data_IF_985466573959
#
_entry.id   IF_985466573959
#
_cell.length_a   1.000
_cell.length_b   1.000
_cell.length_c   1.000
_cell.angle_alpha   90.00
_cell.angle_beta   90.00
_cell.angle_gamma   90.00
#
_symmetry.space_group_name_H-M   'P 1'
#
loop_
_entity.id
_entity.type
_entity.pdbx_description
1 polymer ?
#
# COMPACT_ATOMS: atom_id res chain seq x y z
N UNK A 1 -31.52 -28.06 -12.30
CA UNK A 1 -31.81 -26.90 -11.74
C UNK A 1 -30.76 -25.69 -11.62
N UNK A 2 -30.89 -24.68 -12.30
CA UNK A 2 -30.13 -23.84 -13.09
C UNK A 2 -29.42 -22.98 -11.50
N UNK A 3 -28.41 -23.23 -10.66
CA UNK A 3 -27.88 -22.41 -10.03
C UNK A 3 -27.43 -21.04 -10.89
N UNK A 4 -28.12 -20.40 -10.71
CA UNK A 4 -27.74 -19.05 -11.38
C UNK A 4 -25.99 -18.36 -10.41
N UNK A 5 -25.08 -18.27 -11.01
CA UNK A 5 -24.09 -17.93 -10.39
C UNK A 5 -24.17 -16.33 -10.73
N UNK A 6 -24.91 -15.64 -9.25
CA UNK A 6 -25.11 -14.27 -9.19
C UNK A 6 -23.93 -13.74 -9.13
N UNK A 7 -22.79 -13.53 -9.82
CA UNK A 7 -21.64 -13.10 -10.15
C UNK A 7 -21.86 -11.42 -8.90
N UNK A 8 -21.02 -11.39 -7.96
CA UNK A 8 -21.38 -10.48 -7.15
C UNK A 8 -20.67 -9.19 -7.52
N UNK A 9 -21.55 -8.36 -8.45
CA UNK A 9 -20.79 -7.47 -9.35
C UNK A 9 -20.43 -6.19 -7.96
N UNK A 10 -19.22 -5.64 -8.29
CA UNK A 10 -18.41 -4.36 -7.82
C UNK A 10 -19.26 -3.38 -8.35
N UNK A 11 -20.38 -3.30 -9.14
CA UNK A 11 -21.64 -2.09 -9.46
C UNK A 11 -22.32 -1.59 -8.30
N UNK A 12 -22.31 -3.10 -7.18
CA UNK A 12 -23.70 -2.98 -6.42
C UNK A 12 -22.76 -2.48 -4.68
N UNK A 13 -23.43 -2.03 -3.97
CA UNK A 13 -22.93 -1.52 -2.78
C UNK A 13 -23.66 -2.30 -1.54
N UNK A 14 -23.66 -3.83 -1.44
CA UNK A 14 -24.49 -4.65 -0.45
C UNK A 14 -23.79 -5.32 0.10
N UNK A 15 -24.24 -5.84 1.94
CA UNK A 15 -23.51 -6.00 2.58
C UNK A 15 -22.66 -7.82 1.59
N UNK A 16 -23.46 -8.15 1.26
CA UNK A 16 -23.15 -9.26 0.65
C UNK A 16 -22.11 -9.12 -0.83
N UNK A 17 -22.20 -8.18 -1.88
CA UNK A 17 -21.06 -7.73 -2.37
C UNK A 17 -19.69 -7.38 -1.50
N UNK A 18 -20.12 -6.78 -0.46
CA UNK A 18 -18.56 -6.46 0.23
C UNK A 18 -18.19 -7.48 0.98
N UNK A 19 -18.95 -8.35 1.29
CA UNK A 19 -18.06 -9.89 1.73
C UNK A 19 -17.33 -10.23 0.75
N UNK A 20 -18.12 -10.22 -0.74
CA UNK A 20 -17.91 -11.09 -1.40
C UNK A 20 -16.81 -10.52 -2.00
N UNK A 21 -16.35 -9.27 -2.43
CA UNK A 21 -15.53 -8.95 -3.21
C UNK A 21 -13.63 -8.57 -2.36
N UNK A 22 -14.30 -8.76 -0.78
CA UNK A 22 -13.53 -8.35 0.17
C UNK A 22 -12.65 -9.99 0.14
N UNK A 23 -13.69 -10.86 0.17
CA UNK A 23 -13.19 -12.50 0.34
C UNK A 23 -12.61 -12.89 -1.01
N UNK A 24 -12.89 -12.55 -2.06
CA UNK A 24 -11.88 -13.31 -3.22
C UNK A 24 -10.66 -12.29 -3.44
N UNK A 25 -10.64 -10.70 -3.08
CA UNK A 25 -9.32 -10.46 -3.15
C UNK A 25 -8.64 -10.81 -2.32
N UNK A 26 -8.72 -10.87 -0.94
CA UNK A 26 -7.84 -11.55 0.29
C UNK A 26 -7.17 -13.09 -0.46
N UNK A 27 -8.37 -13.67 -0.61
CA UNK A 27 -7.88 -15.69 -0.94
C UNK A 27 -7.53 -15.68 -1.94
N UNK A 28 -7.75 -14.91 -3.02
CA UNK A 28 -7.43 -15.17 -3.97
C UNK A 28 -6.22 -14.40 -4.80
N UNK A 29 -6.50 -13.58 -5.78
CA UNK A 29 -5.24 -12.51 -6.21
C UNK A 29 -4.57 -11.88 -5.77
N UNK A 30 -5.03 -11.47 -3.92
CA UNK A 30 -4.09 -10.76 -3.06
C UNK A 30 -3.02 -11.81 -2.28
N UNK A 31 -3.39 -12.86 -2.17
CA UNK A 31 -2.60 -13.85 -2.10
C UNK A 31 -1.65 -14.60 -2.66
N UNK A 32 -1.69 -14.93 -3.98
CA UNK A 32 -0.79 -15.06 -5.22
C UNK A 32 -0.04 -13.69 -5.17
N UNK A 33 -0.41 -12.89 -5.19
CA UNK A 33 0.51 -11.58 -4.99
C UNK A 33 1.78 -11.39 -4.33
N UNK A 34 0.80 -11.42 -2.70
CA UNK A 34 1.78 -11.68 -1.76
C UNK A 34 2.54 -12.63 -1.27
N UNK A 35 2.37 -13.89 -2.32
CA UNK A 35 3.49 -14.90 -1.97
C UNK A 35 4.60 -14.68 -2.82
N UNK A 36 4.44 -14.22 -4.37
CA UNK A 36 5.55 -14.06 -5.38
C UNK A 36 5.94 -12.74 -4.31
N UNK A 37 5.24 -11.21 -3.52
CA UNK A 37 6.17 -11.04 -3.08
C UNK A 37 7.15 -11.16 -2.26
N UNK A 38 6.83 -11.90 -0.99
CA UNK A 38 7.82 -12.90 -0.08
C UNK A 38 8.80 -13.52 -0.80
N UNK A 39 8.24 -14.19 -1.72
CA UNK A 39 9.44 -14.89 -2.55
C UNK A 39 10.66 -14.03 -3.05
N UNK A 40 10.66 -13.21 -3.71
CA UNK A 40 11.21 -12.14 -4.57
C UNK A 40 11.74 -11.25 -3.50
N UNK A 41 11.06 -10.66 -2.41
CA UNK A 41 11.59 -9.48 -1.15
C UNK A 41 12.59 -10.72 -0.61
N UNK A 42 12.54 -12.02 -0.02
CA UNK A 42 13.80 -13.24 0.82
C UNK A 42 14.36 -13.22 -0.57
N UNK A 43 14.58 -13.28 -1.56
CA UNK A 43 15.84 -13.06 -2.73
C UNK A 43 16.24 -12.06 -2.69
N UNK A 44 15.81 -11.22 -2.69
CA UNK A 44 16.81 -9.82 -3.01
C UNK A 44 17.41 -9.39 -1.73
N UNK A 45 16.67 -10.11 -0.38
CA UNK A 45 17.98 -10.03 0.94
C UNK A 45 18.58 -10.53 0.55
N UNK A 46 18.71 -12.47 0.37
CA UNK A 46 19.87 -12.88 0.27
C UNK A 46 20.80 -12.82 -0.32
N UNK A 47 20.04 -12.07 -1.70
CA UNK A 47 21.39 -12.23 -3.03
C UNK A 47 22.13 -10.58 -2.84
N UNK A 48 21.70 -10.17 -1.66
CA UNK A 48 22.44 -8.39 -1.83
C UNK A 48 23.26 -8.18 -0.87
N UNK A 49 24.50 -7.70 -1.32
CA UNK A 49 25.74 -7.86 -0.42
C UNK A 49 26.26 -6.12 -0.15
N UNK A 50 26.03 -5.72 0.88
CA UNK A 50 26.75 -4.02 0.58
C UNK A 50 27.85 -3.93 0.41
N UNK A 51 28.24 -2.76 -0.16
CA UNK A 51 29.57 -2.18 -0.66
C UNK A 51 29.89 -1.28 0.81
N UNK A 52 30.60 -1.82 1.40
CA UNK A 52 30.96 -0.80 2.80
C UNK A 52 32.07 0.42 2.27
N UNK A 53 32.66 0.37 1.18
CA UNK A 53 33.54 1.30 0.70
C UNK A 53 32.55 2.83 0.38
N UNK A 54 31.22 2.19 0.05
CA UNK A 54 30.15 3.72 -0.08
C UNK A 54 28.95 3.60 1.06
N UNK A 55 28.07 4.63 0.74
CA UNK A 55 27.17 4.50 1.27
C UNK A 55 25.91 3.94 1.38
N UNK A 56 26.18 3.04 2.70
CA UNK A 56 24.97 1.79 2.65
C UNK A 56 23.62 2.48 2.67
N UNK A 57 22.71 1.68 1.43
CA UNK A 57 21.38 1.93 1.53
C UNK A 57 21.09 1.52 2.74
N UNK A 58 19.70 1.95 3.64
CA UNK A 58 18.77 1.33 4.49
C UNK A 58 17.74 0.36 3.43
N UNK A 59 17.44 -0.18 2.55
CA UNK A 59 16.71 -1.11 1.57
C UNK A 59 17.57 -1.36 0.62
N UNK A 60 17.88 -3.00 0.20
CA UNK A 60 18.80 -3.44 -0.95
C UNK A 60 17.88 -2.35 -2.25
N UNK A 61 16.78 -2.21 -2.22
CA UNK A 61 15.99 -1.94 -3.59
C UNK A 61 16.25 -0.21 -4.06
N UNK A 62 16.81 0.29 -2.92
CA UNK A 62 17.52 2.15 -2.68
C UNK A 62 18.57 1.96 -3.81
N UNK A 63 19.34 0.79 -4.27
CA UNK A 63 20.40 0.84 -4.88
C UNK A 63 19.74 0.88 -6.11
N UNK A 64 18.72 0.24 -6.80
CA UNK A 64 18.08 0.71 -8.04
C UNK A 64 18.07 2.58 -8.26
N UNK A 65 17.94 3.13 -7.51
CA UNK A 65 18.58 4.55 -7.83
C UNK A 65 19.41 5.00 -8.29
N UNK A 66 20.75 4.17 -8.15
CA UNK A 66 21.99 4.63 -8.94
C UNK A 66 22.32 3.40 -9.77
N UNK A 67 22.48 3.64 -10.75
CA UNK A 67 22.84 2.47 -12.02
C UNK A 67 24.47 1.72 -11.78
N UNK A 68 25.05 2.94 -11.21
CA UNK A 68 26.57 2.19 -10.67
C UNK A 68 26.21 1.35 -9.40
N UNK A 69 25.69 1.25 -8.73
CA UNK A 69 25.44 0.24 -7.76
C UNK A 69 25.41 -1.09 -8.49
N UNK A 70 25.58 -1.81 -7.48
CA UNK A 70 25.28 -3.13 -7.74
C UNK A 70 23.81 -3.48 -7.48
N UNK A 71 23.21 -4.16 -8.58
CA UNK A 71 21.68 -4.01 -8.48
C UNK A 71 21.32 -5.28 -7.48
N UNK A 72 20.28 -5.09 -6.72
CA UNK A 72 19.36 -6.41 -6.34
C UNK A 72 18.74 -7.28 -7.20
N UNK A 73 18.58 -8.13 -6.85
CA UNK A 73 17.54 -8.83 -7.47
C UNK A 73 16.48 -9.43 -7.32
N UNK A 74 15.42 -9.64 -7.61
CA UNK A 74 13.92 -9.73 -7.65
C UNK A 74 13.22 -9.12 -8.71
N UNK A 75 11.95 -9.68 -8.86
CA UNK A 75 10.85 -9.35 -9.92
C UNK A 75 9.29 -9.09 -9.33
N UNK A 76 9.28 -7.46 -9.44
CA UNK A 76 7.91 -7.01 -8.97
C UNK A 76 6.85 -7.02 -9.66
N UNK A 77 6.85 -7.24 -10.92
CA UNK A 77 6.17 -6.88 -12.10
C UNK A 77 4.57 -7.87 -11.89
N UNK A 78 4.92 -9.22 -11.85
CA UNK A 78 3.51 -9.84 -11.39
C UNK A 78 2.88 -9.72 -10.36
N UNK A 79 3.47 -9.15 -9.02
CA UNK A 79 2.84 -9.15 -7.87
C UNK A 79 2.03 -7.24 -8.28
N UNK A 80 2.56 -6.86 -8.71
CA UNK A 80 2.07 -5.65 -9.35
C UNK A 80 1.07 -5.68 -10.41
N UNK A 81 1.33 -6.25 -11.31
CA UNK A 81 -0.02 -6.90 -11.99
C UNK A 81 -1.17 -7.08 -11.41
N UNK A 82 -0.43 -7.97 -10.57
CA UNK A 82 -2.00 -8.97 -9.62
C UNK A 82 -2.35 -7.92 -8.48
N UNK A 83 -1.94 -6.44 -7.79
CA UNK A 83 -2.54 -5.74 -6.85
C UNK A 83 -3.54 -4.98 -8.06
N UNK A 84 -2.81 -4.79 -9.03
CA UNK A 84 -3.63 -3.36 -10.61
C UNK A 84 -5.15 -4.32 -10.84
N UNK A 85 -5.09 -5.46 -10.78
CA UNK A 85 -6.03 -6.46 -11.17
C UNK A 85 -6.85 -6.59 -10.14
N UNK A 86 -6.65 -7.13 -8.56
CA UNK A 86 -7.21 -6.62 -7.87
C UNK A 86 -7.88 -5.67 -7.65
N UNK A 87 -7.18 -4.50 -7.59
CA UNK A 87 -8.16 -3.04 -7.45
C UNK A 87 -9.02 -2.82 -8.33
N UNK A 88 -8.83 -3.30 -9.66
CA UNK A 88 -9.41 -2.57 -10.77
C UNK A 88 -10.66 -3.88 -10.91
N UNK A 89 -10.53 -4.94 -10.36
CA UNK A 89 -11.83 -5.43 -10.45
C UNK A 89 -12.54 -5.83 -8.71
N UNK A 90 -12.32 -5.86 -7.89
CA UNK A 90 -12.84 -5.44 -6.77
C UNK A 90 -13.52 -4.63 -5.83
N UNK A 91 -12.86 -3.23 -6.59
CA UNK A 91 -13.05 -1.80 -5.99
C UNK A 91 -14.34 -1.99 -6.06
N UNK A 92 -15.27 -1.07 -4.82
CA UNK A 92 -16.60 -0.97 -4.52
C UNK A 92 -16.53 0.60 -4.82
N UNK A 93 -16.76 1.50 -5.23
CA UNK A 93 -16.79 2.97 -5.38
C UNK A 93 -18.03 3.51 -5.08
N UNK A 94 -19.26 2.92 -5.56
CA UNK A 94 -20.98 3.01 -5.52
C UNK A 94 -20.96 3.13 -4.28
N UNK A 95 -21.28 4.81 -4.08
CA UNK A 95 -22.40 4.70 -2.73
C UNK A 95 -23.42 3.74 -2.36
N UNK A 96 -23.41 3.37 -1.00
CA UNK A 96 -24.65 2.13 -0.45
C UNK A 96 -25.95 3.25 -0.25
N UNK A 97 -27.29 2.25 -0.52
CA UNK A 97 -28.17 3.34 0.37
C UNK A 97 -28.13 3.48 1.67
N UNK A 98 -28.57 4.82 1.85
CA UNK A 98 -28.51 5.22 3.25
C UNK A 98 -30.21 4.26 4.04
N UNK A 99 -29.70 4.07 5.17
CA UNK A 99 -30.46 4.14 6.08
C UNK A 99 -30.69 5.44 7.00
N UNK A 100 -32.27 5.55 6.70
CA UNK A 100 -32.69 6.80 7.39
C UNK A 100 -32.17 6.55 9.39
N UNK A 101 -32.73 5.69 9.76
CA UNK A 101 -32.82 5.05 10.95
C UNK A 101 -31.14 5.62 11.80
N UNK A 102 -30.07 5.17 10.94
CA UNK A 102 -28.75 5.55 11.01
C UNK A 102 -27.99 6.99 10.73
N UNK A 103 -28.65 8.05 10.11
CA UNK A 103 -28.50 9.48 9.93
C UNK A 103 -27.47 10.06 10.95
N UNK A 104 -28.21 9.74 12.03
CA UNK A 104 -27.37 10.56 13.35
C UNK A 104 -26.20 9.80 13.98
N UNK A 105 -25.65 9.08 13.27
CA UNK A 105 -24.49 8.15 13.92
C UNK A 105 -23.91 8.73 13.20
N UNK A 106 -22.61 8.79 14.21
CA UNK A 106 -21.34 9.78 13.56
C UNK A 106 -20.48 8.84 12.89
N UNK A 107 -20.06 7.63 13.23
CA UNK A 107 -19.26 6.37 12.48
C UNK A 107 -20.28 6.06 11.00
N UNK A 108 -21.57 6.21 11.03
CA UNK A 108 -22.30 5.92 10.01
C UNK A 108 -22.25 6.85 9.11
N UNK A 109 -22.04 7.83 9.43
CA UNK A 109 -21.34 8.78 8.27
C UNK A 109 -20.23 9.14 8.01
N UNK A 110 -19.60 8.63 8.48
CA UNK A 110 -18.07 8.78 8.31
C UNK A 110 -17.56 7.81 7.08
N UNK A 111 -18.62 6.66 7.73
CA UNK A 111 -18.43 5.15 6.79
C UNK A 111 -19.18 5.58 5.09
N UNK A 112 -20.07 6.29 5.42
CA UNK A 112 -20.69 6.77 4.13
C UNK A 112 -19.70 7.74 2.91
N UNK A 113 -19.31 8.18 3.91
CA UNK A 113 -18.38 9.92 3.11
C UNK A 113 -16.84 8.67 2.67
N UNK A 114 -16.69 7.66 2.85
CA UNK A 114 -15.69 6.86 2.13
C UNK A 114 -15.88 6.49 0.69
N UNK A 115 -14.71 6.67 -0.23
CA UNK A 115 -14.50 6.72 -1.82
C UNK A 115 -14.54 5.52 -2.08
N UNK A 116 -13.89 4.12 -1.15
CA UNK A 116 -14.33 2.86 -1.30
C UNK A 116 -14.91 1.96 -0.17
N UNK A 117 -15.58 0.57 -0.38
CA UNK A 117 -16.19 0.15 0.23
C UNK A 117 -15.98 -1.54 0.21
N UNK A 118 -14.36 -1.99 -0.61
CA UNK A 118 -14.13 -3.34 -0.28
C UNK A 118 -13.47 -3.09 1.05
N UNK A 119 -13.79 -3.78 2.58
CA UNK A 119 -13.02 -3.34 3.20
C UNK A 119 -11.35 -3.98 3.30
N UNK A 120 -11.21 -4.97 2.11
CA UNK A 120 -10.08 -5.49 2.22
C UNK A 120 -9.30 -4.83 1.02
N UNK A 121 -9.61 -3.72 0.69
CA UNK A 121 -8.61 -3.66 -0.96
C UNK A 121 -7.66 -2.86 -0.26
N UNK A 122 -7.57 -1.79 0.52
CA UNK A 122 -6.02 -1.21 0.95
C UNK A 122 -5.26 -1.75 1.13
N UNK A 123 -5.33 -3.15 1.51
CA UNK A 123 -4.02 -3.94 1.86
C UNK A 123 -3.70 -4.35 0.31
N UNK A 124 -4.52 -4.25 -0.80
CA UNK A 124 -3.55 -4.61 -2.38
C UNK A 124 -3.03 -3.39 -2.89
N UNK A 125 -4.01 -2.20 -2.37
CA UNK A 125 -3.12 -1.05 -2.43
C UNK A 125 -1.71 -0.87 -1.81
N UNK A 126 -1.39 -0.97 -0.30
CA UNK A 126 -0.69 -1.16 0.12
C UNK A 126 0.49 -2.21 -0.25
N UNK A 127 0.03 -3.03 -0.82
CA UNK A 127 1.24 -4.16 -1.53
C UNK A 127 1.37 -3.67 -2.65
N UNK A 128 0.90 -3.03 -3.44
CA UNK A 128 1.17 -2.14 -4.83
C UNK A 128 2.30 -1.28 -4.32
N UNK A 129 2.00 -0.56 -3.41
CA UNK A 129 3.16 0.52 -3.52
C UNK A 129 4.18 0.42 -2.80
N UNK A 130 4.18 -0.71 -2.03
CA UNK A 130 5.66 -1.72 -1.41
C UNK A 130 6.44 -2.34 -3.22
N UNK A 131 5.47 -2.85 -3.54
CA UNK A 131 6.41 -3.55 -4.95
C UNK A 131 6.21 -2.49 -5.73
N UNK A 132 6.04 -1.37 -5.99
CA UNK A 132 6.80 -0.32 -7.29
C UNK A 132 7.56 0.08 -6.31
N UNK A 133 7.92 0.23 -5.24
CA UNK A 133 9.34 0.75 -4.16
C UNK A 133 10.10 -0.24 -4.14
N UNK A 134 10.04 -1.41 -4.04
CA UNK A 134 10.73 -2.52 -4.41
C UNK A 134 11.37 -2.90 -5.91
N UNK A 135 10.50 -2.42 -7.03
CA UNK A 135 11.13 -2.38 -8.41
C UNK A 135 12.19 -1.17 -8.64
N UNK A 136 11.63 -0.23 -7.32
CA UNK A 136 12.43 0.96 -7.89
C UNK A 136 11.79 2.20 -9.12
N UNK A 137 9.92 1.64 -9.21
CA UNK A 137 9.44 2.76 -9.63
C UNK A 137 9.01 3.79 -8.11
N UNK A 138 9.92 4.51 -7.90
CA UNK A 138 10.11 5.22 -6.47
C UNK A 138 8.84 6.03 -6.72
N UNK A 139 8.68 7.14 -7.84
CA UNK A 139 7.92 8.16 -7.53
C UNK A 139 6.23 7.61 -7.78
N UNK A 140 5.80 6.33 -8.46
CA UNK A 140 4.95 5.66 -8.65
C UNK A 140 4.60 5.12 -7.24
N UNK A 141 5.56 4.63 -6.40
CA UNK A 141 5.26 4.22 -4.78
C UNK A 141 4.93 5.25 -4.25
N UNK A 142 5.50 6.24 -4.18
CA UNK A 142 5.02 7.62 -3.53
C UNK A 142 4.00 7.86 -3.77
N UNK A 143 3.41 8.19 -5.05
CA UNK A 143 2.32 8.17 -5.65
C UNK A 143 1.39 7.61 -4.57
N UNK A 144 1.38 6.26 -4.85
CA UNK A 144 0.45 5.48 -3.84
C UNK A 144 0.34 5.30 -2.90
N UNK A 145 1.57 5.79 -2.41
CA UNK A 145 1.45 5.57 -0.86
C UNK A 145 0.63 6.76 -0.35
N UNK A 146 0.99 8.05 -0.74
CA UNK A 146 0.01 9.24 -0.87
C UNK A 146 -1.36 9.27 -1.14
N UNK A 147 -1.87 8.31 -2.36
CA UNK A 147 -3.14 7.91 -2.73
C UNK A 147 -3.76 7.03 -1.25
N UNK A 148 -3.09 6.09 -0.74
CA UNK A 148 -3.52 5.46 0.52
C UNK A 148 -3.79 6.23 1.83
N UNK A 149 -2.82 7.09 2.18
CA UNK A 149 -3.00 7.85 3.15
C UNK A 149 -4.00 9.35 2.81
N UNK A 150 -4.54 9.53 1.21
CA UNK A 150 -6.08 10.40 1.22
C UNK A 150 -7.35 9.76 1.06
N UNK A 151 -7.17 8.61 1.01
CA UNK A 151 -8.40 7.78 0.79
C UNK A 151 -8.63 6.75 1.30
N UNK A 152 -8.07 6.34 2.59
CA UNK A 152 -8.32 4.93 3.70
C UNK A 152 -7.74 5.82 4.90
N UNK A 153 -7.98 6.99 5.06
CA UNK A 153 -8.37 8.28 6.83
C UNK A 153 -8.62 7.03 7.54
N UNK A 154 -9.72 6.55 7.59
CA UNK A 154 -10.09 5.79 8.76
C UNK A 154 -9.18 4.54 9.20
N UNK A 155 -7.84 4.48 8.15
CA UNK A 155 -6.90 3.54 8.65
C UNK A 155 -5.73 4.07 9.41
N UNK A 156 -6.26 5.06 10.65
CA UNK A 156 -4.59 5.93 10.87
C UNK A 156 -3.33 5.08 10.91
N UNK A 157 -2.98 3.75 11.53
CA UNK A 157 -1.43 3.11 11.35
C UNK A 157 -1.52 3.06 10.12
N UNK A 158 -2.29 2.54 9.13
CA UNK A 158 -1.39 2.50 7.73
C UNK A 158 -1.47 4.17 7.42
N UNK A 159 -2.31 5.19 7.60
CA UNK A 159 -2.07 6.27 7.13
C UNK A 159 -0.55 6.46 7.50
N UNK A 160 -0.11 6.97 8.86
CA UNK A 160 0.93 7.15 9.05
C UNK A 160 2.00 6.09 8.37
N UNK A 161 1.89 4.99 8.54
CA UNK A 161 2.85 3.93 7.45
C UNK A 161 3.69 4.72 6.14
N UNK A 162 1.99 4.79 5.51
CA UNK A 162 2.37 5.26 4.12
C UNK A 162 3.03 6.69 3.89
N UNK A 163 2.76 7.43 4.84
CA UNK A 163 3.16 8.96 4.71
C UNK A 163 4.60 8.51 5.24
N UNK A 164 5.33 7.87 5.94
CA UNK A 164 6.71 7.52 6.53
C UNK A 164 7.34 6.76 5.00
N UNK A 165 6.58 5.87 4.46
CA UNK A 165 6.95 5.06 3.38
C UNK A 165 7.31 6.30 1.94
N UNK A 166 6.30 7.20 1.82
CA UNK A 166 6.30 7.80 0.73
C UNK A 166 7.61 9.71 0.86
N UNK A 167 7.95 9.33 2.23
CA UNK A 167 9.85 10.55 2.28
C UNK A 167 10.47 9.18 2.23
N UNK A 168 10.51 8.15 2.54
CA UNK A 168 11.39 6.90 2.20
C UNK A 168 11.74 7.20 0.68
N UNK A 169 10.65 7.04 0.16
CA UNK A 169 10.70 7.16 -1.53
C UNK A 169 11.40 8.07 -1.95
N UNK A 170 11.49 9.41 -1.70
CA UNK A 170 12.32 10.48 -1.81
C UNK A 170 13.35 10.63 -1.67
N UNK A 171 13.81 10.12 0.10
CA UNK A 171 14.90 9.59 0.30
C UNK A 171 16.17 8.45 -0.64
N UNK A 172 15.20 7.69 -1.20
CA UNK A 172 15.92 6.51 -2.17
C UNK A 172 16.37 7.51 -3.87
N UNK A 173 15.48 8.78 -3.59
CA UNK A 173 15.65 9.45 -5.27
C UNK A 173 16.58 10.95 -4.97
N UNK A 174 17.11 10.66 -3.30
CA UNK A 174 18.24 11.89 -3.21
C UNK A 174 16.97 13.43 -2.83
N UNK A 175 16.23 13.41 -3.31
CA UNK A 175 14.84 14.72 -3.03
C UNK A 175 14.47 14.48 -1.21
N UNK A 176 15.74 15.27 -0.58
CA UNK A 176 15.54 15.61 0.83
C UNK A 176 14.48 16.84 1.00
N UNK A 177 14.70 17.44 0.14
CA UNK A 177 13.36 18.90 0.51
C UNK A 177 11.64 18.22 0.28
N UNK A 178 11.77 17.22 -0.51
CA UNK A 178 10.24 16.48 -0.59
C UNK A 178 10.35 15.30 0.57
N UNK A 179 11.00 14.78 1.38
CA UNK A 179 11.25 13.76 1.92
C UNK A 179 10.87 14.97 3.48
N UNK A 180 11.52 16.01 3.41
CA UNK A 180 11.32 16.54 4.67
C UNK A 180 10.23 17.17 4.51
N UNK A 181 9.50 17.73 3.21
CA UNK A 181 7.77 18.19 3.47
C UNK A 181 6.94 17.12 3.81
N UNK A 182 7.36 15.75 3.39
CA UNK A 182 6.20 14.96 4.15
C UNK A 182 6.25 14.83 5.60
N UNK A 183 7.59 14.68 6.21
CA UNK A 183 7.97 14.82 7.57
C UNK A 183 7.56 15.40 8.36
N UNK A 184 7.39 16.13 7.73
CA UNK A 184 6.74 17.40 9.17
C UNK A 184 5.58 17.50 9.02
N UNK A 185 4.90 16.13 8.22
CA UNK A 185 3.69 16.19 9.00
C UNK A 185 3.10 14.38 9.54
N UNK A 186 4.59 14.27 9.68
CA UNK A 186 4.27 13.08 10.38
C UNK A 186 4.40 13.16 12.00
N UNK A 187 3.42 13.06 12.67
CA UNK A 187 3.48 13.00 14.24
C UNK A 187 4.23 11.79 14.92
N UNK A 188 5.12 12.21 15.39
CA UNK A 188 6.15 10.59 15.64
C UNK A 188 5.65 10.68 17.10
N UNK A 189 5.02 11.72 18.14
CA UNK A 189 4.15 10.90 19.32
C UNK A 189 2.95 10.11 18.98
N UNK A 190 1.95 10.44 17.82
CA UNK A 190 1.11 9.78 17.50
C UNK A 190 1.13 8.27 17.00
N UNK A 191 2.47 7.92 16.69
CA UNK A 191 3.11 6.82 16.13
C UNK A 191 3.02 5.64 16.82
N UNK A 192 1.89 4.65 17.53
CA UNK A 192 1.86 3.63 18.20
C UNK A 192 3.16 2.00 17.75
N UNK A 193 2.96 2.42 16.35
CA UNK A 193 3.46 0.96 15.64
C UNK A 193 5.18 1.21 15.76
N UNK A 194 5.54 0.30 16.65
CA UNK A 194 7.59 0.47 16.72
C UNK A 194 8.04 0.01 15.57
N UNK A 195 7.62 -0.40 14.69
CA UNK A 195 7.94 -0.93 13.20
C UNK A 195 8.30 0.61 12.47
N UNK A 196 6.53 1.13 12.59
CA UNK A 196 6.71 2.39 11.20
C UNK A 196 7.32 3.71 12.47
N UNK A 197 7.45 3.53 13.90
CA UNK A 197 8.16 4.42 14.68
C UNK A 197 9.80 4.38 13.81
N UNK A 198 10.25 3.15 13.97
CA UNK A 198 11.60 2.85 13.24
C UNK A 198 12.05 3.12 12.13
N UNK A 199 11.22 3.00 11.15
CA UNK A 199 10.84 3.27 9.59
C UNK A 199 10.91 4.77 9.76
N UNK A 200 10.42 5.60 10.13
CA UNK A 200 10.32 6.90 10.49
C UNK A 200 11.80 7.74 11.01
N UNK A 201 12.39 7.19 11.91
CA UNK A 201 13.78 7.28 12.91
C UNK A 201 14.42 7.19 11.84
N UNK A 202 14.47 6.36 10.47
CA UNK A 202 15.57 6.11 9.62
C UNK A 202 15.23 6.93 8.41
N UNK A 203 14.06 7.34 7.94
CA UNK A 203 13.88 8.73 7.09
C UNK A 203 14.10 10.10 7.78
N UNK A 204 14.50 10.56 8.79
CA UNK A 204 14.79 11.32 9.38
C UNK A 204 16.14 11.40 9.32
N UNK A 205 17.04 10.70 9.52
CA UNK A 205 18.33 10.29 9.51
C UNK A 205 18.87 10.05 8.13
N UNK A 206 18.38 9.75 6.59
CA UNK A 206 18.78 10.01 5.97
C UNK A 206 18.93 11.03 5.15
#
# INVERSE_FOLDING_TARGET
MVVALAACSNKTNTARSRFWQSFTTKYNVYFHGKTNYDEQEKAMLEGYEDDYSQHLYLHPAEARANPKAPQPTGSFERTIEKMEKAITTHSIKKKPKKKGSKSRDAKYREWLARDEYNPFLHNAWYLLAKSQYMKGDFLDAAATFRYIARHFTWKTDLVQECQVREALCYCALGWTTEADNVLTHVHMDEITNKRVRALANAAFAD
#
